data_IF_996285227673
#
_entry.id   IF_996285227673
#
_cell.length_a   1.000
_cell.length_b   1.000
_cell.length_c   1.000
_cell.angle_alpha   90.00
_cell.angle_beta   90.00
_cell.angle_gamma   90.00
#
_symmetry.space_group_name_H-M   'P 1'
#
loop_
_entity.id
_entity.type
_entity.pdbx_description
1 polymer ?
#
# COMPACT_ATOMS: atom_id res chain seq x y z
N UNK A 1 -12.13 22.90 7.52
CA UNK A 1 -11.66 22.08 8.51
C UNK A 1 -10.94 21.29 7.49
N UNK A 2 -11.22 20.14 6.31
CA UNK A 2 -11.29 19.23 5.81
C UNK A 2 -9.79 19.82 4.21
N UNK A 3 -9.52 21.00 4.30
CA UNK A 3 -8.52 21.77 3.63
C UNK A 3 -7.60 21.83 4.40
N UNK A 4 -7.20 22.21 5.59
CA UNK A 4 -5.98 22.56 6.44
C UNK A 4 -5.47 21.23 6.46
N UNK A 5 -6.13 19.98 7.03
CA UNK A 5 -5.58 19.27 6.88
C UNK A 5 -4.48 18.56 5.73
N UNK A 6 -5.27 18.58 4.84
CA UNK A 6 -4.91 18.09 3.03
C UNK A 6 -3.48 19.22 3.02
N UNK A 7 -3.44 20.33 3.58
CA UNK A 7 -2.48 21.22 3.46
C UNK A 7 -1.21 20.74 4.13
N UNK A 8 -1.67 19.93 5.51
CA UNK A 8 -0.78 20.08 6.55
C UNK A 8 -0.20 18.49 6.13
N UNK A 9 -1.20 17.16 5.68
CA UNK A 9 -0.26 16.25 5.23
C UNK A 9 0.63 16.24 3.59
N UNK A 10 0.03 17.39 3.21
CA UNK A 10 1.24 17.63 2.06
C UNK A 10 2.49 18.36 2.09
N UNK A 11 2.64 19.26 3.09
CA UNK A 11 3.78 19.61 3.71
C UNK A 11 4.73 18.55 4.44
N UNK A 12 4.02 17.59 5.03
CA UNK A 12 4.75 16.27 5.82
C UNK A 12 5.15 15.72 5.13
N UNK A 13 4.73 15.51 3.87
CA UNK A 13 5.52 14.28 2.83
C UNK A 13 6.35 14.56 2.12
N UNK A 14 6.62 16.48 1.87
CA UNK A 14 7.77 17.09 1.16
C UNK A 14 9.20 17.08 2.03
N UNK A 15 8.39 17.66 3.26
CA UNK A 15 9.56 17.41 4.13
C UNK A 15 10.82 16.27 4.83
N UNK A 16 10.21 15.28 4.43
CA UNK A 16 10.76 14.01 4.80
C UNK A 16 11.44 13.25 3.73
N UNK A 17 10.49 13.15 3.02
CA UNK A 17 11.41 12.89 1.39
C UNK A 17 12.38 13.41 1.07
N UNK A 18 13.18 14.97 1.37
CA UNK A 18 14.09 15.57 1.16
C UNK A 18 14.78 15.16 2.37
N UNK A 19 14.67 14.76 3.19
CA UNK A 19 15.73 14.37 4.52
C UNK A 19 16.74 13.13 4.39
N UNK A 20 16.20 12.16 3.38
CA UNK A 20 16.98 11.13 2.70
C UNK A 20 18.14 10.80 1.81
N UNK A 21 18.32 12.25 1.46
CA UNK A 21 19.64 12.29 1.06
C UNK A 21 20.52 12.86 1.73
N UNK A 22 21.51 12.35 2.76
CA UNK A 22 23.06 13.06 3.60
C UNK A 22 22.89 12.10 4.19
N UNK A 23 24.26 11.33 3.65
CA UNK A 23 25.25 11.08 4.33
C UNK A 23 25.65 9.53 4.50
N UNK A 24 25.86 8.89 3.15
CA UNK A 24 27.12 7.95 3.20
C UNK A 24 28.92 7.89 2.91
N UNK A 25 29.44 8.57 4.10
CA UNK A 25 30.51 8.32 4.37
C UNK A 25 31.19 7.50 5.18
N UNK A 26 31.85 6.27 4.29
CA UNK A 26 33.15 5.67 5.16
C UNK A 26 33.00 5.23 6.76
N UNK A 27 33.05 3.98 6.64
CA UNK A 27 33.27 2.97 7.62
C UNK A 27 33.76 1.84 7.73
N UNK A 28 35.01 1.55 6.97
CA UNK A 28 35.71 0.19 7.65
C UNK A 28 35.69 -0.60 8.81
N UNK A 29 35.35 -2.02 9.05
CA UNK A 29 36.33 -2.65 9.63
C UNK A 29 35.73 -4.12 9.50
N UNK A 30 36.96 -5.42 9.97
CA UNK A 30 36.76 -6.65 9.73
C UNK A 30 35.57 -6.94 10.54
N UNK A 31 35.01 -8.02 9.86
CA UNK A 31 35.17 -9.93 10.15
C UNK A 31 34.50 -10.33 11.79
N UNK A 32 33.57 -11.56 11.55
CA UNK A 32 33.46 -12.33 11.98
C UNK A 32 32.02 -13.50 12.31
N UNK A 33 32.12 -14.65 11.64
CA UNK A 33 31.31 -15.47 11.78
C UNK A 33 30.68 -16.17 12.91
N UNK A 34 29.35 -15.64 12.79
CA UNK A 34 28.27 -16.02 13.92
C UNK A 34 27.05 -16.11 13.87
N UNK A 35 26.57 -17.62 13.49
CA UNK A 35 25.20 -17.23 12.95
C UNK A 35 24.24 -16.45 14.19
N UNK A 36 23.41 -15.06 13.46
CA UNK A 36 22.71 -14.47 14.20
C UNK A 36 21.24 -14.75 13.51
N UNK A 37 20.13 -14.88 14.21
CA UNK A 37 19.05 -14.97 14.07
C UNK A 37 19.16 -13.94 12.83
N UNK A 38 18.60 -13.57 11.93
CA UNK A 38 18.11 -12.98 10.80
C UNK A 38 16.81 -12.27 11.33
N UNK A 39 16.81 -11.00 11.91
CA UNK A 39 15.81 -9.95 12.79
C UNK A 39 14.91 -9.57 11.63
N UNK A 40 13.99 -10.55 11.85
CA UNK A 40 12.75 -10.63 10.51
C UNK A 40 12.26 -9.34 10.15
N UNK A 41 11.84 -8.18 10.56
CA UNK A 41 11.85 -6.68 9.97
C UNK A 41 12.63 -6.08 10.70
N UNK A 42 13.20 -4.50 10.25
CA UNK A 42 13.90 -3.57 10.96
C UNK A 42 12.99 -2.15 10.79
N UNK A 43 13.12 -1.48 11.90
CA UNK A 43 12.01 -0.57 12.29
C UNK A 43 11.84 0.75 10.99
N UNK A 44 12.83 0.94 10.35
CA UNK A 44 12.89 1.54 9.58
C UNK A 44 12.10 0.86 8.16
N UNK A 45 11.99 -0.49 8.20
CA UNK A 45 11.59 -1.49 7.09
C UNK A 45 9.70 -0.73 7.26
N UNK A 46 9.54 -1.02 8.52
CA UNK A 46 8.22 -1.08 9.17
C UNK A 46 7.70 0.20 9.32
N UNK A 47 8.19 1.43 9.10
CA UNK A 47 8.12 2.70 9.31
C UNK A 47 7.53 2.82 7.82
N UNK A 48 8.78 2.17 7.11
CA UNK A 48 8.24 2.91 5.55
C UNK A 48 7.22 2.12 5.17
N UNK A 49 6.70 0.75 5.37
CA UNK A 49 5.09 0.30 5.52
C UNK A 49 4.12 1.08 5.81
N UNK A 50 4.36 1.56 6.98
CA UNK A 50 3.10 2.45 7.48
C UNK A 50 3.14 3.67 6.60
N UNK A 51 4.56 4.48 6.29
CA UNK A 51 4.05 5.63 5.40
C UNK A 51 3.29 5.83 4.43
N UNK A 52 4.11 4.00 3.47
CA UNK A 52 3.28 3.87 1.94
C UNK A 52 1.74 3.47 2.43
N UNK A 53 1.00 3.15 3.35
CA UNK A 53 0.06 2.56 3.89
C UNK A 53 -0.83 3.84 3.58
N UNK A 54 -0.21 4.77 4.41
CA UNK A 54 -1.02 6.03 5.11
C UNK A 54 -0.85 6.78 3.89
N UNK A 55 0.38 7.13 2.77
CA UNK A 55 0.04 7.71 1.61
C UNK A 55 -0.79 7.25 1.03
N UNK A 56 -0.97 5.69 0.33
CA UNK A 56 -2.12 4.81 -0.41
C UNK A 56 -3.43 5.60 0.17
N UNK A 57 -3.66 5.69 1.46
CA UNK A 57 -5.19 5.92 2.01
C UNK A 57 -5.00 7.37 1.86
N UNK A 58 -4.30 8.16 1.88
CA UNK A 58 -4.52 10.11 1.59
C UNK A 58 -4.95 10.05 -0.20
N UNK A 59 -3.95 9.59 -0.51
CA UNK A 59 -4.19 9.50 -2.13
C UNK A 59 -5.68 9.14 -2.83
N UNK A 60 -6.28 7.92 -2.07
CA UNK A 60 -7.21 7.52 -2.42
C UNK A 60 -8.39 8.44 -2.17
N UNK A 61 -8.52 8.92 -0.62
CA UNK A 61 -9.34 9.65 -0.57
C UNK A 61 -9.45 10.92 -0.78
N UNK A 62 -7.85 11.30 -1.45
CA UNK A 62 -7.96 12.51 -2.28
C UNK A 62 -8.52 12.33 -4.03
N UNK A 63 -8.54 11.19 -4.44
CA UNK A 63 -8.72 10.98 -6.09
C UNK A 63 -9.87 10.63 -5.97
N UNK A 64 -10.93 10.40 -4.68
CA UNK A 64 -12.77 10.58 -4.66
C UNK A 64 -13.16 11.85 -4.94
N UNK A 65 -12.03 12.71 -4.24
CA UNK A 65 -12.61 14.43 -3.92
C UNK A 65 -12.04 15.20 -5.68
N UNK A 66 -11.76 14.78 -5.91
CA UNK A 66 -11.09 15.49 -7.15
C UNK A 66 -11.35 14.69 -8.19
N UNK A 67 -11.54 13.73 -8.61
CA UNK A 67 -11.76 13.11 -9.97
C UNK A 67 -12.63 12.52 -9.89
N UNK A 68 -13.93 12.30 -8.87
CA UNK A 68 -14.67 11.42 -9.41
C UNK A 68 -14.77 10.39 -9.50
N UNK A 69 -13.15 9.61 -9.24
CA UNK A 69 -12.74 7.99 -9.30
C UNK A 69 -13.11 7.47 -8.10
N UNK A 70 -13.59 5.72 -7.99
CA UNK A 70 -13.78 5.08 -7.30
C UNK A 70 -12.41 5.87 -6.18
N UNK A 71 -12.14 5.47 -4.80
CA UNK A 71 -11.31 5.77 -4.22
C UNK A 71 -10.34 4.63 -3.92
N UNK A 72 -10.99 3.36 -4.11
CA UNK A 72 -9.88 2.07 -4.93
C UNK A 72 -8.99 2.12 -5.95
N UNK A 73 -9.37 2.73 -7.07
CA UNK A 73 -8.82 3.37 -8.09
C UNK A 73 -7.33 4.50 -8.06
N UNK A 74 -7.78 5.31 -7.34
CA UNK A 74 -7.15 6.16 -6.95
C UNK A 74 -5.37 5.62 -5.56
N UNK A 75 -6.00 4.31 -5.08
CA UNK A 75 -4.85 3.62 -4.00
C UNK A 75 -4.12 2.90 -4.82
N UNK A 76 -4.73 2.31 -5.82
CA UNK A 76 -4.57 1.63 -6.79
C UNK A 76 -3.09 2.50 -7.79
N UNK A 77 -3.56 3.31 -8.10
CA UNK A 77 -2.47 4.30 -8.96
C UNK A 77 -1.33 4.86 -7.92
N UNK A 78 -1.80 5.43 -6.77
CA UNK A 78 -1.19 5.44 -5.86
C UNK A 78 0.33 4.43 -5.30
N UNK A 79 -0.61 3.11 -5.33
CA UNK A 79 0.73 2.31 -5.29
C UNK A 79 1.23 1.57 -6.23
N UNK A 80 0.77 2.04 -7.74
CA UNK A 80 1.99 2.08 -8.84
C UNK A 80 2.75 3.02 -9.04
N UNK A 81 2.37 4.33 -8.54
CA UNK A 81 3.52 4.83 -8.78
C UNK A 81 4.47 5.19 -7.97
N UNK A 82 4.33 4.22 -6.93
CA UNK A 82 5.29 4.08 -5.37
C UNK A 82 5.80 3.03 -5.81
N UNK A 83 5.57 1.74 -6.47
CA UNK A 83 5.92 0.98 -6.64
C UNK A 83 7.46 0.75 -7.50
N UNK A 84 8.34 -0.73 -7.56
CA UNK A 84 9.67 -0.06 -7.83
C UNK A 84 9.95 0.23 -9.36
N UNK A 85 8.89 0.30 -10.07
CA UNK A 85 8.99 1.64 -11.30
C UNK A 85 8.78 3.13 -11.33
N UNK A 86 8.12 3.51 -10.04
CA UNK A 86 8.25 4.43 -9.60
C UNK A 86 9.04 5.06 -8.72
N UNK A 87 8.83 5.51 -7.28
CA UNK A 87 9.88 5.96 -6.24
C UNK A 87 10.48 4.83 -5.79
N UNK A 88 9.94 3.79 -5.91
CA UNK A 88 11.04 2.63 -5.32
C UNK A 88 10.88 2.37 -3.62
N UNK A 89 10.14 2.95 -2.58
CA UNK A 89 9.92 3.05 -1.37
C UNK A 89 9.79 1.88 -0.47
N UNK A 90 8.89 1.14 -1.54
CA UNK A 90 8.25 -0.09 -0.54
C UNK A 90 9.27 -1.23 -0.66
N UNK A 91 9.25 -1.39 0.86
CA UNK A 91 10.23 -2.62 1.64
C UNK A 91 9.59 -3.84 1.17
N UNK A 92 10.57 -5.07 1.19
CA UNK A 92 10.29 -6.57 0.76
C UNK A 92 8.82 -6.45 0.25
N UNK A 93 9.21 -6.05 -1.31
CA UNK A 93 8.44 -6.78 -2.39
C UNK A 93 7.55 -7.79 -2.17
N UNK A 94 8.12 -8.93 -2.22
CA UNK A 94 7.45 -10.21 -1.87
C UNK A 94 6.49 -10.49 -0.68
N UNK A 95 6.84 -9.83 0.30
CA UNK A 95 5.66 -9.84 1.73
C UNK A 95 4.64 -9.56 1.50
N UNK A 96 4.91 -7.61 0.48
CA UNK A 96 3.75 -6.41 0.14
C UNK A 96 3.16 -7.58 -1.40
N UNK A 97 3.36 -8.62 -2.09
CA UNK A 97 2.89 -9.70 -3.07
C UNK A 97 2.29 -10.56 -2.47
N UNK A 98 2.63 -11.22 -1.52
CA UNK A 98 1.73 -11.84 -0.56
C UNK A 98 0.04 -11.61 -0.05
N UNK A 99 0.58 -10.53 0.57
CA UNK A 99 -0.63 -10.05 1.43
C UNK A 99 -1.56 -8.75 0.40
N UNK A 100 -1.19 -8.84 -0.78
CA UNK A 100 -2.53 -8.31 -1.70
C UNK A 100 -2.49 -9.08 -2.12
N UNK A 101 -2.00 -10.84 -2.64
CA UNK A 101 -2.86 -11.64 -3.07
C UNK A 101 -3.60 -12.10 -1.91
N UNK A 102 -3.62 -12.78 -1.01
CA UNK A 102 -4.53 -12.76 0.23
C UNK A 102 -5.65 -11.86 0.47
N UNK A 103 -5.14 -10.65 0.39
CA UNK A 103 -6.38 -9.66 0.77
C UNK A 103 -6.97 -9.42 -0.81
N UNK A 104 -6.44 -9.94 -1.77
CA UNK A 104 -7.29 -10.33 -2.70
C UNK A 104 -8.64 -10.95 -2.72
N UNK A 105 -7.97 -12.45 -2.04
CA UNK A 105 -8.82 -13.50 -2.06
C UNK A 105 -10.05 -13.49 -0.68
N UNK A 106 -9.35 -12.46 0.29
CA UNK A 106 -10.12 -12.58 1.67
C UNK A 106 -11.07 -11.49 0.78
N UNK A 107 -11.36 -10.52 -0.17
CA UNK A 107 -12.07 -9.61 -0.69
C UNK A 107 -13.06 -10.29 -1.78
N UNK A 108 -12.46 -11.32 -2.29
CA UNK A 108 -13.58 -12.04 -3.12
C UNK A 108 -14.50 -13.15 -2.35
N UNK A 109 -14.11 -13.67 -1.47
CA UNK A 109 -14.36 -14.58 -0.71
C UNK A 109 -15.70 -13.47 0.50
N UNK A 110 -15.49 -11.99 0.79
CA UNK A 110 -16.10 -11.11 1.48
C UNK A 110 -17.17 -11.13 0.80
N UNK A 111 -17.22 -10.64 -0.81
CA UNK A 111 -18.42 -10.87 -1.74
C UNK A 111 -19.03 -12.31 -1.77
N UNK A 112 -18.49 -13.27 -1.60
CA UNK A 112 -19.16 -14.25 -1.91
C UNK A 112 -20.06 -14.75 -0.64
N UNK A 113 -19.34 -14.32 0.68
CA UNK A 113 -20.19 -14.40 1.61
C UNK A 113 -21.42 -13.43 1.91
N UNK A 114 -21.32 -12.49 1.16
CA UNK A 114 -22.57 -10.87 0.81
C UNK A 114 -23.44 -11.48 0.15
N UNK A 115 -23.62 -12.88 -0.95
CA UNK A 115 -24.59 -12.82 -2.03
C UNK A 115 -25.75 -13.89 -1.31
N UNK A 116 -26.80 -13.48 -0.99
CA UNK A 116 -28.06 -14.02 -0.83
C UNK A 116 -28.38 -15.13 -1.82
N UNK A 117 -28.68 -16.26 -1.40
CA UNK A 117 -28.66 -17.75 -2.60
C UNK A 117 -30.12 -17.59 -3.11
N UNK A 118 -30.80 -16.74 -2.53
CA UNK A 118 -32.46 -16.89 -2.98
C UNK A 118 -32.51 -15.79 -4.17
N UNK A 119 -31.68 -14.87 -4.05
CA UNK A 119 -31.52 -13.92 -5.51
C UNK A 119 -30.53 -14.21 -6.27
N UNK A 120 -29.29 -15.22 -5.79
CA UNK A 120 -28.77 -15.68 -7.00
C UNK A 120 -29.46 -16.44 -7.45
N UNK A 121 -31.05 -17.37 -7.05
CA UNK A 121 -31.59 -18.00 -7.89
C UNK A 121 -32.40 -17.35 -9.06
N UNK A 122 -32.29 -16.58 -8.65
CA UNK A 122 -32.95 -15.43 -9.68
C UNK A 122 -32.62 -15.21 -10.58
N UNK A 123 -31.54 -14.22 -10.42
CA UNK A 123 -30.35 -13.34 -11.20
C UNK A 123 -29.63 -14.81 -11.72
N UNK A 124 -28.92 -15.57 -11.05
CA UNK A 124 -28.08 -16.61 -11.62
C UNK A 124 -28.54 -16.92 -13.20
N UNK A 125 -29.50 -17.34 -13.60
CA UNK A 125 -30.06 -18.03 -14.75
C UNK A 125 -29.64 -17.29 -15.85
N UNK A 126 -29.68 -15.99 -15.60
CA UNK A 126 -29.53 -15.07 -16.59
C UNK A 126 -28.26 -14.23 -16.70
N UNK A 127 -27.24 -14.90 -15.92
CA UNK A 127 -25.88 -14.92 -16.50
C UNK A 127 -25.20 -15.61 -16.65
N UNK A 128 -26.05 -17.50 -16.69
CA UNK A 128 -25.23 -18.57 -17.19
C UNK A 128 -25.82 -18.46 -18.65
N UNK A 129 -26.91 -18.31 -19.04
CA UNK A 129 -27.50 -18.28 -20.65
C UNK A 129 -27.02 -16.95 -21.28
N UNK A 130 -26.31 -16.08 -20.87
CA UNK A 130 -25.82 -15.04 -21.78
C UNK A 130 -24.09 -15.51 -22.57
#
# INVERSE_FOLDING_TARGET
>A
MIRALLAEAGHAAEEIVHNSTGDDHHGDDHGDGHGGHEAPFTFTELTNICILLWVVYVVGKLSAKYLSLPELVGQILAGIAMGPHGADIAPKHEALMLIGEVGLVLMVLEAGIEVELSQLAVVGMRGVMV
#
